data_IF_837199467748
#
_entry.id   IF_837199467748
#
_cell.length_a   1.000
_cell.length_b   1.000
_cell.length_c   1.000
_cell.angle_alpha   90.00
_cell.angle_beta   90.00
_cell.angle_gamma   90.00
#
_symmetry.space_group_name_H-M   'P 1'
#
loop_
_entity.id
_entity.type
_entity.pdbx_description
1 polymer ?
#
# COMPACT_ATOMS: atom_id res chain seq x y z
N UNK A 1 5.61 0.70 16.35
CA UNK A 1 5.79 1.08 15.29
C UNK A 1 5.47 -0.31 14.32
N UNK A 2 5.25 -0.45 12.88
CA UNK A 2 5.57 -1.38 12.18
C UNK A 2 6.45 -1.02 11.40
N UNK A 3 6.87 -2.26 10.73
CA UNK A 3 7.93 -1.95 9.64
C UNK A 3 7.35 -2.47 8.76
N UNK A 4 8.09 -1.75 7.50
CA UNK A 4 8.12 -2.77 6.42
C UNK A 4 9.41 -2.93 5.78
N UNK A 5 9.64 -3.81 5.39
CA UNK A 5 10.92 -4.14 4.83
C UNK A 5 10.86 -4.78 3.70
N UNK A 6 11.22 -4.01 2.33
CA UNK A 6 11.81 -5.07 0.91
C UNK A 6 13.10 -5.31 0.72
N UNK A 7 13.09 -6.05 -0.63
CA UNK A 7 14.35 -6.11 -1.38
C UNK A 7 15.52 -5.21 -1.09
N UNK A 8 14.71 -3.73 -1.27
CA UNK A 8 16.06 -2.38 -1.49
C UNK A 8 15.76 -1.45 -0.06
N UNK A 9 15.07 -1.32 0.86
CA UNK A 9 14.95 -0.92 2.02
C UNK A 9 13.90 -1.13 3.00
N UNK A 10 14.42 -0.67 4.30
CA UNK A 10 13.12 -0.69 5.49
C UNK A 10 12.71 0.94 5.68
N UNK A 11 11.09 0.63 5.89
CA UNK A 11 10.07 1.36 6.10
C UNK A 11 9.60 1.44 7.07
N UNK A 12 10.12 2.40 8.07
CA UNK A 12 9.36 2.49 9.25
C UNK A 12 7.96 3.12 9.31
N UNK A 13 6.79 2.29 10.04
CA UNK A 13 5.19 2.92 9.91
C UNK A 13 5.43 4.38 11.07
N UNK A 14 5.36 5.33 10.10
CA UNK A 14 5.37 6.88 10.53
C UNK A 14 4.65 7.85 9.62
N UNK A 15 4.44 7.16 8.04
CA UNK A 15 3.59 8.24 7.31
C UNK A 15 2.37 8.63 7.32
N UNK A 16 1.86 9.05 6.31
CA UNK A 16 0.56 9.34 5.78
C UNK A 16 -0.23 7.82 5.50
N UNK A 17 -1.18 8.02 6.30
CA UNK A 17 -2.21 6.45 5.99
C UNK A 17 -3.92 7.40 5.41
N UNK A 18 -3.86 6.73 4.01
CA UNK A 18 -5.15 7.24 3.51
C UNK A 18 -5.68 6.12 3.55
N UNK A 19 -7.65 5.80 4.00
CA UNK A 19 -8.42 5.34 3.66
C UNK A 19 -9.26 5.48 2.69
N UNK A 20 -8.91 4.59 1.53
CA UNK A 20 -10.27 4.65 0.30
C UNK A 20 -11.47 3.78 1.18
N UNK A 21 -12.53 4.35 1.22
CA UNK A 21 -14.15 3.43 1.33
C UNK A 21 -14.99 3.97 0.93
N UNK A 22 -15.93 2.95 0.70
CA UNK A 22 -17.26 3.68 0.13
C UNK A 22 -17.78 2.95 -1.07
N UNK A 23 -18.21 3.61 -2.30
CA UNK A 23 -18.83 3.26 -3.67
C UNK A 23 -17.36 3.39 -4.47
N UNK A 24 -17.48 3.22 -5.43
CA UNK A 24 -16.72 3.04 -6.62
C UNK A 24 -16.43 4.77 -7.02
N UNK A 25 -17.86 5.15 -6.98
CA UNK A 25 -17.50 7.23 -7.46
C UNK A 25 -16.40 7.84 -6.26
N UNK A 26 -17.05 7.49 -4.88
CA UNK A 26 -16.18 7.81 -3.87
C UNK A 26 -14.79 7.93 -3.88
N UNK A 27 -14.65 6.20 -4.14
CA UNK A 27 -12.79 6.25 -4.09
C UNK A 27 -12.15 6.68 -5.65
N UNK A 28 -12.95 6.97 -6.84
CA UNK A 28 -12.84 8.15 -8.06
C UNK A 28 -12.24 9.39 -7.20
N UNK A 29 -13.21 10.05 -6.68
CA UNK A 29 -13.52 11.18 -5.72
C UNK A 29 -12.15 11.68 -5.12
N UNK A 30 -11.90 10.04 -4.43
CA UNK A 30 -10.84 10.64 -3.24
C UNK A 30 -9.59 10.40 -3.64
N UNK A 31 -9.18 9.21 -4.85
CA UNK A 31 -8.30 9.53 -5.59
C UNK A 31 -7.64 10.75 -6.80
N UNK A 32 -8.68 11.30 -7.04
CA UNK A 32 -8.60 12.29 -8.20
C UNK A 32 -8.43 13.88 -6.85
N UNK A 33 -8.64 13.79 -5.39
CA UNK A 33 -8.19 14.98 -4.37
C UNK A 33 -6.75 14.17 -4.08
N UNK A 34 -6.30 13.07 -3.91
CA UNK A 34 -5.09 13.01 -3.84
C UNK A 34 -4.65 12.87 -4.68
N UNK A 35 -4.10 13.20 -6.24
CA UNK A 35 -3.68 13.32 -7.37
C UNK A 35 -3.80 14.81 -7.12
N UNK A 36 -5.25 15.82 -6.99
CA UNK A 36 -4.81 17.35 -6.79
C UNK A 36 -3.86 18.11 -5.93
N UNK A 37 -3.91 17.13 -5.04
CA UNK A 37 -2.83 17.80 -3.46
C UNK A 37 -1.53 17.15 -3.47
N UNK A 38 -1.31 16.77 -4.88
CA UNK A 38 0.32 15.95 -5.15
C UNK A 38 0.52 14.83 -4.54
N UNK A 39 -0.07 13.97 -3.61
CA UNK A 39 -0.15 13.14 -2.25
C UNK A 39 1.09 12.12 -2.58
N UNK A 40 1.42 12.19 -3.89
CA UNK A 40 2.00 11.49 -4.54
C UNK A 40 3.32 12.41 -5.35
N UNK A 41 3.97 12.51 -4.07
CA UNK A 41 5.21 13.91 -4.42
C UNK A 41 6.33 13.26 -4.65
N UNK A 42 7.10 14.23 -5.52
CA UNK A 42 8.92 13.42 -5.68
C UNK A 42 9.84 12.54 -4.37
N UNK A 43 8.90 13.41 -3.23
CA UNK A 43 9.84 13.19 -1.60
C UNK A 43 9.09 11.62 -1.28
N UNK A 44 8.07 10.81 -1.86
CA UNK A 44 7.19 9.78 -1.42
C UNK A 44 8.76 8.13 -1.96
N UNK A 45 8.91 7.74 -1.07
CA UNK A 45 10.10 6.89 -1.52
C UNK A 45 9.29 5.03 -1.67
N UNK A 46 8.15 5.18 -0.70
CA UNK A 46 7.25 4.02 -0.94
C UNK A 46 5.85 4.08 -0.90
N UNK A 47 5.13 3.19 -1.33
CA UNK A 47 3.85 3.30 -0.90
C UNK A 47 3.19 1.91 -1.30
N UNK A 48 2.60 1.31 0.12
CA UNK A 48 1.88 0.52 0.56
C UNK A 48 0.24 0.49 0.35
N UNK A 49 -0.17 -0.29 -0.81
CA UNK A 49 -1.65 -0.21 -0.92
C UNK A 49 -1.96 -2.09 -0.37
N UNK A 50 -2.77 -1.91 0.28
CA UNK A 50 -3.49 -3.41 1.23
C UNK A 50 -4.67 -3.00 0.95
N UNK A 51 -5.46 -4.51 0.33
CA UNK A 51 -7.00 -4.44 0.38
C UNK A 51 -7.11 -6.03 0.43
N UNK A 52 -8.22 -6.29 1.10
CA UNK A 52 -8.95 -8.00 1.14
C UNK A 52 -9.86 -7.73 -0.13
N UNK A 53 -9.51 -9.10 -0.75
CA UNK A 53 -11.07 -9.80 -1.37
C UNK A 53 -11.50 -10.90 -1.22
N UNK A 54 -13.10 -10.78 -0.82
CA UNK A 54 -13.64 -12.06 -0.33
C UNK A 54 -14.70 -12.67 -1.68
N UNK A 55 -14.48 -13.63 -1.66
CA UNK A 55 -15.16 -14.87 -2.83
C UNK A 55 -16.19 -15.21 -1.86
N UNK A 56 -17.43 -15.39 -1.75
CA UNK A 56 -17.97 -16.16 -1.05
C UNK A 56 -18.91 -17.48 -2.17
N UNK A 57 -18.24 -17.50 -3.29
CA UNK A 57 -18.89 -18.86 -4.05
C UNK A 57 -18.08 -20.07 -3.49
N UNK A 58 -16.45 -19.76 -3.18
CA UNK A 58 -15.93 -20.87 -2.85
C UNK A 58 -15.42 -20.82 -1.68
N UNK A 59 -15.77 -19.46 -0.63
CA UNK A 59 -15.63 -19.06 0.59
C UNK A 59 -13.67 -18.53 0.57
N UNK A 60 -13.57 -18.14 -0.17
CA UNK A 60 -12.09 -17.59 -0.09
C UNK A 60 -11.67 -16.33 0.02
N UNK A 61 -10.83 -16.17 1.20
CA UNK A 61 -10.80 -14.77 1.47
C UNK A 61 -9.06 -14.31 0.90
N UNK A 62 -8.81 -13.53 0.28
CA UNK A 62 -7.32 -12.68 -0.34
C UNK A 62 -6.84 -11.55 0.33
N UNK A 63 -5.48 -11.46 0.63
CA UNK A 63 -5.17 -10.47 1.58
C UNK A 63 -4.24 -10.19 -0.05
N UNK A 64 -4.23 -9.03 -0.47
CA UNK A 64 -3.46 -8.58 -1.59
C UNK A 64 -2.81 -7.21 -0.76
N UNK A 65 -1.15 -7.27 -0.52
CA UNK A 65 -0.05 -6.22 -0.36
C UNK A 65 0.61 -6.16 -1.96
N UNK A 66 0.12 -4.61 -2.41
CA UNK A 66 0.65 -4.16 -3.12
C UNK A 66 1.63 -2.91 -2.61
N UNK A 67 3.00 -3.00 -3.22
CA UNK A 67 4.19 -1.99 -2.58
C UNK A 67 4.73 -1.56 -4.32
N UNK A 68 4.64 0.00 -4.17
CA UNK A 68 5.28 0.44 -5.09
C UNK A 68 6.40 1.50 -4.39
N UNK A 69 8.00 1.23 -4.97
CA UNK A 69 9.13 2.02 -4.45
C UNK A 69 9.72 2.63 -5.43
N UNK A 70 9.70 3.96 -5.44
CA UNK A 70 10.75 4.98 -5.88
C UNK A 70 11.90 5.09 -5.95
N UNK A 71 12.98 4.17 -6.82
CA UNK A 71 14.52 4.39 -6.14
C UNK A 71 14.98 5.83 -7.02
N UNK A 72 15.32 6.49 -6.69
CA UNK A 72 15.57 8.20 -7.44
C UNK A 72 17.13 8.12 -7.72
N UNK A 73 17.88 6.89 -7.55
CA UNK A 73 19.29 6.23 -8.27
C UNK A 73 18.50 5.17 -9.17
N UNK A 74 17.96 4.59 -9.50
CA UNK A 74 17.92 3.79 -10.15
C UNK A 74 16.84 4.12 -11.83
N UNK A 75 15.86 5.10 -11.70
CA UNK A 75 14.73 5.72 -12.70
C UNK A 75 13.51 4.73 -12.62
N UNK A 76 13.18 3.72 -12.11
CA UNK A 76 11.93 2.59 -12.21
C UNK A 76 11.78 2.86 -10.82
N UNK A 77 10.45 2.05 -11.13
CA UNK A 77 9.51 1.85 -9.92
C UNK A 77 8.85 0.40 -9.94
N UNK A 78 9.63 -0.24 -8.58
CA UNK A 78 9.33 -1.75 -8.60
C UNK A 78 8.09 -1.74 -7.80
N UNK A 79 6.84 -2.73 -8.51
CA UNK A 79 5.88 -3.01 -7.65
C UNK A 79 5.71 -4.55 -7.67
N UNK A 80 5.88 -5.07 -6.11
CA UNK A 80 5.96 -6.56 -5.76
C UNK A 80 3.98 -6.61 -5.18
N UNK A 81 3.72 -7.15 -5.71
CA UNK A 81 2.46 -7.95 -5.66
C UNK A 81 2.64 -9.28 -4.52
N UNK A 82 1.86 -9.11 -3.05
CA UNK A 82 1.73 -10.38 -2.52
C UNK A 82 0.40 -10.70 -2.60
N UNK A 83 0.33 -12.41 -2.69
CA UNK A 83 -1.19 -12.79 -2.62
C UNK A 83 -1.32 -14.11 -1.53
N UNK A 84 -2.34 -13.80 -0.10
CA UNK A 84 -1.77 -14.52 0.33
C UNK A 84 -3.70 -14.89 0.77
N UNK A 85 -3.63 -16.57 0.53
CA UNK A 85 -4.92 -17.06 0.36
C UNK A 85 -5.23 -17.61 1.90
N UNK A 86 -6.40 -17.39 2.87
CA UNK A 86 -6.94 -18.13 3.53
C UNK A 86 -8.16 -18.77 3.36
N UNK A 87 -8.47 -20.07 4.50
CA UNK A 87 -9.65 -20.31 4.41
C UNK A 87 -10.23 -20.31 5.94
N UNK A 88 -10.63 -19.24 6.23
CA UNK A 88 -10.99 -18.62 7.43
C UNK A 88 -12.32 -18.11 7.93
N UNK A 89 -13.25 -19.50 8.96
CA UNK A 89 -14.66 -18.92 8.66
C UNK A 89 -15.25 -18.07 9.64
N UNK A 90 -14.58 -16.96 10.02
CA UNK A 90 -14.59 -15.33 10.87
C UNK A 90 -13.24 -14.21 9.79
N UNK A 91 -14.09 -13.38 9.22
CA UNK A 91 -13.45 -12.42 9.17
C UNK A 91 -13.71 -11.21 9.25
N UNK A 92 -13.17 -9.90 10.05
CA UNK A 92 -13.78 -8.53 10.44
C UNK A 92 -12.57 -8.17 9.24
N UNK A 93 -12.92 -7.26 8.31
CA UNK A 93 -12.10 -6.92 7.02
C UNK A 93 -11.47 -5.45 7.66
N UNK A 94 -10.69 -4.78 7.54
CA UNK A 94 -9.88 -3.39 7.40
C UNK A 94 -8.98 -3.25 6.44
N UNK A 95 -9.41 -1.92 6.00
CA UNK A 95 -8.53 -1.48 4.43
C UNK A 95 -7.92 -0.57 4.76
N UNK A 96 -6.48 -0.37 4.49
CA UNK A 96 -5.27 0.64 4.62
C UNK A 96 -4.34 1.20 4.03
N UNK A 97 -4.32 2.34 3.43
CA UNK A 97 -3.15 2.48 2.59
C UNK A 97 -1.89 3.14 3.54
N UNK A 98 -0.65 3.12 3.45
CA UNK A 98 0.11 3.79 3.92
C UNK A 98 1.68 4.19 2.80
N UNK A 99 1.67 5.26 3.38
CA UNK A 99 3.09 5.88 2.45
C UNK A 99 3.90 6.15 3.51
N UNK A 100 5.63 6.04 3.39
CA UNK A 100 6.27 6.50 4.07
C UNK A 100 7.47 7.41 3.36
N UNK A 101 8.09 7.87 3.57
CA UNK A 101 8.92 9.43 3.38
C UNK A 101 10.28 8.83 3.41
N UNK A 102 10.92 7.80 4.26
CA UNK A 102 11.92 8.24 4.85
C UNK A 102 12.32 6.56 4.79
N UNK A 103 14.10 6.22 4.12
CA UNK A 103 14.39 4.53 3.95
C UNK A 103 16.21 5.06 4.53
N UNK A 104 16.04 3.87 5.69
CA UNK A 104 17.11 4.04 6.23
C UNK A 104 18.53 3.76 5.88
N UNK A 105 18.39 3.22 4.76
CA UNK A 105 20.18 2.60 3.75
C UNK A 105 20.48 4.38 3.32
N UNK A 106 20.98 5.21 3.94
CA UNK A 106 21.73 5.63 3.65
C UNK A 106 23.17 5.35 3.16
N UNK A 107 23.42 4.64 2.10
CA UNK A 107 24.74 4.26 1.90
C UNK A 107 25.67 5.73 2.37
N UNK A 108 26.30 5.66 3.24
CA UNK A 108 27.47 6.14 3.05
C UNK A 108 28.97 5.63 2.23
#
# INVERSE_FOLDING_TARGET
SQTFSTEYNTYFGGGYNYQLRGSLLEIIGDLSELENTSWFDRNTRAIFLTFNLYNPNVNLFIYCSLLMEYLPSMGYLILELHLLRFNCRFTLLWLTLQKAKDSLIGFT
#
